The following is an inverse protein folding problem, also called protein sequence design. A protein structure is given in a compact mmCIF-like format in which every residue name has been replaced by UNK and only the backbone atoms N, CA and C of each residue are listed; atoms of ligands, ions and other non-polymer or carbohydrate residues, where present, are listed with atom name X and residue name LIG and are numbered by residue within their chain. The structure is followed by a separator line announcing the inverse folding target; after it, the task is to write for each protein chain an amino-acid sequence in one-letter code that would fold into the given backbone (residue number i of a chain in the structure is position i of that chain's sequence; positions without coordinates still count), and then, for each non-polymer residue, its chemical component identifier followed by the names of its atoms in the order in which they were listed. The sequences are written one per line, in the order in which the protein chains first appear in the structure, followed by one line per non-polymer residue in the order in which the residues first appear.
data_IF_045700170302
#
_entry.id   IF_045700170302
#
_cell.length_a   1.000
_cell.length_b   1.000
_cell.length_c   1.000
_cell.angle_alpha   90.00
_cell.angle_beta   90.00
_cell.angle_gamma   90.00
#
_symmetry.space_group_name_H-M   'P 1'
#
loop_
_entity.id
_entity.type
_entity.pdbx_description
1 polymer ?
#
# COMPACT_ATOMS: atom_id res chain seq x y z
N UNK A 1 -9.21 2.24 -11.11
CA UNK A 1 -9.47 1.18 -9.90
C UNK A 1 -7.64 0.46 -9.78
N UNK A 2 -7.34 -0.15 -8.66
CA UNK A 2 -6.18 -0.46 -8.13
C UNK A 2 -5.86 -1.99 -9.42
N UNK A 3 -7.18 -2.91 -9.42
CA UNK A 3 -7.10 -4.23 -10.08
C UNK A 3 -9.08 -4.83 -10.29
N UNK A 4 -8.86 -5.39 -11.69
CA UNK A 4 -10.23 -6.09 -11.51
C UNK A 4 -10.34 -7.21 -10.32
N UNK A 5 -11.98 -6.92 -10.04
CA UNK A 5 -12.14 -8.09 -9.00
C UNK A 5 -11.85 -7.51 -7.53
N UNK A 6 -10.82 -6.73 -7.59
CA UNK A 6 -10.39 -6.02 -6.29
C UNK A 6 -11.55 -5.32 -5.89
N UNK A 7 -12.10 -5.49 -4.57
CA UNK A 7 -13.27 -4.84 -3.68
C UNK A 7 -13.13 -3.88 -2.68
N UNK A 8 -13.21 -3.09 -2.02
CA UNK A 8 -13.37 -2.39 -1.41
C UNK A 8 -13.95 -2.63 -0.02
N UNK A 9 -13.68 -3.00 1.14
CA UNK A 9 -14.15 -3.45 1.97
C UNK A 9 -14.49 -2.11 3.56
N UNK A 10 -12.96 -1.49 3.71
CA UNK A 10 -13.07 -0.25 4.47
C UNK A 10 -11.73 0.73 4.23
N UNK A 11 -11.92 1.76 5.18
CA UNK A 11 -10.89 2.61 5.48
C UNK A 11 -10.95 3.06 7.15
N UNK A 12 -9.26 3.30 7.23
CA UNK A 12 -9.11 3.56 8.73
C UNK A 12 -9.79 2.64 9.69
N UNK A 13 -9.50 1.41 9.79
CA UNK A 13 -9.90 0.65 11.12
C UNK A 13 -8.10 0.46 11.99
N UNK A 14 -8.80 0.75 13.29
CA UNK A 14 -7.66 1.06 14.26
C UNK A 14 -7.09 -0.56 13.96
N UNK A 15 -6.30 -1.01 13.94
CA UNK A 15 -5.41 -2.53 14.49
C UNK A 15 -4.76 -2.21 15.69
N UNK A 16 -3.99 -3.80 16.20
CA UNK A 16 -3.43 -3.54 17.32
C UNK A 16 -1.95 -3.27 17.02
N UNK A 17 -1.50 -2.78 15.47
CA UNK A 17 -0.32 -2.83 15.19
C UNK A 17 -0.64 -1.26 14.53
N UNK A 18 -1.50 -0.53 14.60
CA UNK A 18 -2.00 0.41 13.96
C UNK A 18 -3.15 0.98 12.89
N UNK A 19 -2.87 2.14 12.75
CA UNK A 19 -3.66 2.13 11.34
C UNK A 19 -4.01 1.21 10.64
N UNK A 20 -4.65 0.76 9.51
CA UNK A 20 -4.72 0.17 8.33
C UNK A 20 -5.59 1.31 7.15
N UNK A 21 -4.60 1.80 6.37
CA UNK A 21 -5.00 2.65 5.02
C UNK A 21 -5.49 1.47 4.73
N UNK A 22 -6.65 1.69 3.67
CA UNK A 22 -7.91 0.81 2.65
C UNK A 22 -7.52 -0.38 2.73
N UNK A 23 -8.85 -1.22 3.33
CA UNK A 23 -8.87 -2.53 3.13
C UNK A 23 -9.79 -2.98 1.63
N UNK A 24 -9.33 -3.98 1.65
CA UNK A 24 -9.89 -4.82 -0.03
C UNK A 24 -9.93 -6.06 0.35
N UNK A 25 -10.63 -6.93 -0.75
CA UNK A 25 -10.30 -8.01 -1.20
C UNK A 25 -10.03 -8.76 -2.25
N UNK A 26 -9.15 -9.21 -2.98
CA UNK A 26 -9.65 -9.31 -4.03
C UNK A 26 -10.15 -10.67 -4.92
N UNK A 27 -9.92 -11.43 -6.41
CA UNK A 27 -10.49 -12.53 -6.75
C UNK A 27 -10.85 -13.64 -6.12
N UNK A 28 -9.13 -14.18 -5.61
CA UNK A 28 -8.94 -14.41 -4.71
C UNK A 28 -9.50 -15.32 -3.75
N UNK A 29 -10.30 -14.48 -2.90
CA UNK A 29 -10.71 -13.95 -1.73
C UNK A 29 -9.10 -13.86 -0.43
N UNK A 30 -8.26 -12.73 -1.13
CA UNK A 30 -7.16 -13.27 -0.47
C UNK A 30 -7.64 -11.26 0.21
N UNK A 31 -7.46 -11.39 1.53
CA UNK A 31 -7.21 -10.01 2.16
C UNK A 31 -6.00 -9.20 1.49
N UNK A 32 -5.91 -7.75 1.30
CA UNK A 32 -5.50 -6.75 0.80
C UNK A 32 -5.32 -5.65 1.40
N UNK A 33 -4.27 -5.27 1.77
CA UNK A 33 -3.90 -3.78 2.97
C UNK A 33 -3.29 -3.03 1.84
N UNK A 34 -3.82 -2.07 1.54
CA UNK A 34 -2.97 -0.48 0.95
C UNK A 34 -2.57 0.13 1.74
N UNK A 35 -1.35 0.71 2.44
CA UNK A 35 -0.77 2.15 2.99
C UNK A 35 -1.30 2.94 1.79
N UNK A 36 -1.44 4.34 2.26
CA UNK A 36 -2.01 5.69 0.99
C UNK A 36 -1.01 6.67 1.13
N UNK A 37 0.21 6.41 0.58
CA UNK A 37 0.91 8.14 0.62
C UNK A 37 0.81 8.78 -0.20
N UNK A 38 0.78 10.51 0.23
CA UNK A 38 0.44 11.18 -0.95
C UNK A 38 1.80 11.43 -1.92
N UNK A 39 2.87 11.82 -1.22
CA UNK A 39 4.10 11.37 -1.55
C UNK A 39 4.96 9.96 -2.26
N UNK A 40 6.03 10.10 -3.03
CA UNK A 40 6.75 9.25 -3.00
C UNK A 40 7.25 8.15 -1.81
N UNK A 41 7.00 6.81 -1.71
CA UNK A 41 7.64 6.28 -0.70
C UNK A 41 9.34 6.67 -0.38
N UNK A 42 9.48 7.19 0.77
CA UNK A 42 11.27 7.80 1.07
C UNK A 42 12.11 6.59 0.93
N UNK A 43 11.79 5.10 1.11
CA UNK A 43 12.34 4.13 1.02
C UNK A 43 12.41 3.58 -0.57
N UNK A 44 11.86 3.85 -1.41
CA UNK A 44 12.17 3.47 -3.02
C UNK A 44 12.60 4.96 -3.18
N UNK A 45 12.56 5.90 -2.66
CA UNK A 45 13.68 6.96 -3.25
C UNK A 45 14.62 6.56 -3.04
N UNK A 46 15.25 6.13 -1.75
CA UNK A 46 16.35 6.05 -1.78
C UNK A 46 17.07 4.38 -2.14
N UNK A 47 16.05 3.92 -2.63
CA UNK A 47 17.02 2.46 -3.45
C UNK A 47 16.86 3.48 -4.90
N UNK A 48 15.94 3.94 -5.34
CA UNK A 48 16.57 4.48 -6.72
C UNK A 48 17.63 5.48 -7.11
N UNK A 49 17.86 6.18 -6.16
CA UNK A 49 19.46 7.10 -5.30
C UNK A 49 20.63 5.95 -5.41
N UNK A 50 20.65 4.77 -4.62
CA UNK A 50 21.58 3.93 -4.77
C UNK A 50 21.62 3.24 -5.88
N UNK A 51 20.92 3.24 -6.32
CA UNK A 51 20.79 2.35 -8.01
C UNK A 51 21.34 3.21 -9.36
N UNK A 52 21.11 4.89 -9.25
CA UNK A 52 21.42 5.41 -10.01
C UNK A 52 22.92 5.44 -10.10
N UNK A 53 23.51 5.60 -9.20
CA UNK A 53 25.33 5.62 -8.98
C UNK A 53 25.98 7.09 -8.46
N UNK A 54 24.44 7.45 -7.92
CA UNK A 54 24.71 8.66 -7.51
C UNK A 54 24.99 8.75 -5.50
N UNK A 55 25.32 7.90 -5.01
CA UNK A 55 25.16 7.57 -3.91
C UNK A 55 26.73 7.08 -3.38
#
# INVERSE_FOLDING_TARGET
MIEDGLKYIDHQRNTDRGPLDVLFVDSGNALVVAELKINEDDAKQRELYLKSGMG
#
